data_IF_177602621902
#
_entry.id   IF_177602621902
#
_cell.length_a   1.000
_cell.length_b   1.000
_cell.length_c   1.000
_cell.angle_alpha   90.00
_cell.angle_beta   90.00
_cell.angle_gamma   90.00
#
_symmetry.space_group_name_H-M   'P 1'
#
loop_
_entity.id
_entity.type
_entity.pdbx_description
1 polymer ?
#
# COMPACT_ATOMS: atom_id res chain seq x y z
N UNK A 1 32.91 -29.68 1.81
CA UNK A 1 31.99 -28.98 2.24
C UNK A 1 32.13 -28.07 2.53
N UNK A 2 31.75 -27.21 1.88
CA UNK A 2 31.51 -25.93 2.33
C UNK A 2 30.26 -25.54 2.82
N UNK A 3 30.23 -25.42 3.78
CA UNK A 3 28.73 -25.78 4.91
C UNK A 3 29.29 -23.86 4.69
N UNK A 4 27.74 -23.76 3.65
CA UNK A 4 26.94 -22.19 4.17
C UNK A 4 27.74 -21.61 5.10
N UNK A 5 28.66 -20.76 4.63
CA UNK A 5 28.84 -19.05 5.29
C UNK A 5 27.55 -18.83 5.02
N UNK A 6 26.78 -18.41 5.81
CA UNK A 6 25.66 -17.51 6.35
C UNK A 6 26.34 -16.53 5.91
N UNK A 7 26.38 -15.15 4.82
CA UNK A 7 26.44 -14.20 5.02
C UNK A 7 25.40 -13.49 5.71
N UNK A 8 25.61 -12.93 6.90
CA UNK A 8 24.94 -12.37 7.95
C UNK A 8 24.25 -10.78 7.08
N UNK A 9 25.22 -10.18 6.65
CA UNK A 9 25.57 -8.96 5.65
C UNK A 9 23.90 -9.34 4.55
N UNK A 10 24.27 -10.18 3.58
CA UNK A 10 23.35 -10.49 2.67
C UNK A 10 21.81 -10.84 3.34
N UNK A 11 21.62 -11.55 4.19
CA UNK A 11 20.71 -12.20 4.82
C UNK A 11 19.67 -10.53 5.20
N UNK A 12 20.41 -9.95 6.17
CA UNK A 12 20.06 -8.52 6.89
C UNK A 12 19.73 -7.60 5.44
N UNK A 13 20.33 -8.08 4.65
CA UNK A 13 19.87 -6.88 3.33
C UNK A 13 18.58 -7.62 1.98
N UNK A 14 18.78 -8.57 2.47
CA UNK A 14 17.24 -9.28 1.68
C UNK A 14 16.10 -9.00 3.09
N UNK A 15 16.31 -8.99 4.40
CA UNK A 15 15.43 -9.00 4.94
C UNK A 15 15.09 -7.56 5.29
N UNK A 16 15.88 -6.66 4.78
CA UNK A 16 15.30 -5.16 4.47
C UNK A 16 14.44 -4.87 3.62
N UNK A 17 15.37 -5.25 2.24
CA UNK A 17 14.41 -5.31 1.18
C UNK A 17 13.24 -5.98 0.93
N UNK A 18 13.45 -7.28 1.92
CA UNK A 18 11.77 -8.04 2.07
C UNK A 18 10.06 -7.18 3.26
N UNK A 19 11.38 -6.49 4.25
CA UNK A 19 10.54 -5.88 4.68
C UNK A 19 10.29 -4.15 3.93
N UNK A 20 10.57 -3.93 3.21
CA UNK A 20 10.34 -2.99 2.25
C UNK A 20 9.43 -3.01 1.54
N UNK A 21 9.37 -4.66 0.59
CA UNK A 21 8.46 -4.59 -0.20
C UNK A 21 7.05 -5.20 0.53
N UNK A 22 7.19 -6.09 1.70
CA UNK A 22 5.78 -5.52 2.32
C UNK A 22 4.72 -4.46 2.78
N UNK A 23 5.44 -3.59 2.97
CA UNK A 23 5.44 -2.23 3.45
C UNK A 23 5.12 -1.74 2.40
N UNK A 24 5.47 -1.47 1.04
CA UNK A 24 5.35 -0.64 0.25
C UNK A 24 3.50 -1.46 -0.19
N UNK A 25 3.44 -3.08 -0.19
CA UNK A 25 2.18 -3.56 -1.15
C UNK A 25 1.67 -3.27 -0.07
N UNK A 26 1.71 -3.45 1.46
CA UNK A 26 0.64 -2.97 2.17
C UNK A 26 0.23 -1.14 2.33
N UNK A 27 0.69 -0.55 2.02
CA UNK A 27 0.37 1.21 1.59
C UNK A 27 -0.15 1.31 0.60
N UNK A 28 0.37 0.34 -0.67
CA UNK A 28 -0.19 0.32 -1.42
C UNK A 28 -1.86 -0.14 -1.74
N UNK A 29 -2.14 -1.54 -1.13
CA UNK A 29 -3.07 -2.30 -0.73
C UNK A 29 -4.01 -1.37 0.26
N UNK A 30 -3.67 -0.61 0.81
CA UNK A 30 -4.89 0.43 2.03
C UNK A 30 -5.10 1.37 0.81
N UNK A 31 -4.45 1.95 0.17
CA UNK A 31 -5.04 3.30 -0.89
C UNK A 31 -5.49 2.80 -1.81
N UNK A 32 -5.41 1.70 -2.37
CA UNK A 32 -5.90 0.89 -3.11
C UNK A 32 -8.16 0.93 -3.13
N UNK A 33 -7.77 -0.13 -1.53
CA UNK A 33 -9.55 -0.31 -1.15
C UNK A 33 -9.91 0.80 -0.35
N UNK A 34 -9.15 2.43 0.39
CA UNK A 34 -9.44 3.38 0.14
C UNK A 34 -10.66 3.88 -0.48
N UNK A 35 -9.90 3.78 -1.96
CA UNK A 35 -10.06 4.52 -3.12
C UNK A 35 -11.40 3.96 -3.65
N UNK A 36 -11.05 2.33 -3.49
CA UNK A 36 -12.90 1.44 -4.15
C UNK A 36 -13.87 1.97 -3.07
N UNK A 37 -13.86 2.15 -1.66
CA UNK A 37 -15.18 2.75 -0.87
C UNK A 37 -15.42 4.26 -1.69
N UNK A 38 -14.35 4.79 -1.76
CA UNK A 38 -15.01 6.25 -2.48
C UNK A 38 -15.53 6.43 -3.85
N UNK A 39 -15.64 4.94 -4.48
CA UNK A 39 -16.18 4.83 -5.70
C UNK A 39 -15.09 5.62 -6.73
N UNK A 40 -13.77 5.26 -6.75
CA UNK A 40 -12.75 5.92 -7.56
C UNK A 40 -12.11 4.29 -8.37
N UNK A 41 -11.22 4.50 -9.07
CA UNK A 41 -10.81 3.35 -9.63
C UNK A 41 -9.18 3.39 -8.95
N UNK A 42 -9.42 2.33 -7.99
CA UNK A 42 -8.31 1.66 -6.83
C UNK A 42 -7.09 1.85 -7.75
N UNK A 43 -7.16 0.67 -8.78
CA UNK A 43 -5.44 0.80 -9.62
C UNK A 43 -5.32 2.02 -10.17
N UNK A 44 -5.49 2.74 -10.56
CA UNK A 44 -5.67 4.52 -10.86
C UNK A 44 -4.83 5.34 -9.79
N UNK A 45 -5.31 5.15 -8.62
CA UNK A 45 -4.84 6.02 -7.93
C UNK A 45 -3.38 5.28 -7.00
N UNK A 46 -3.67 3.68 -6.67
CA UNK A 46 -2.41 3.29 -6.15
C UNK A 46 -1.12 3.32 -7.26
N UNK A 47 -1.58 3.10 -8.12
CA UNK A 47 -0.34 3.61 -9.62
C UNK A 47 0.34 5.16 -9.66
N UNK A 48 -0.77 6.04 -9.21
CA UNK A 48 -0.33 7.60 -9.00
C UNK A 48 0.41 7.33 -7.72
N UNK A 49 -0.24 7.01 -6.32
CA UNK A 49 0.73 6.81 -5.25
C UNK A 49 1.98 5.87 -5.58
N UNK A 50 2.03 5.19 -5.88
CA UNK A 50 3.53 4.38 -6.08
C UNK A 50 4.51 5.45 -7.18
N UNK A 51 4.03 5.96 -8.43
CA UNK A 51 5.19 6.48 -8.93
C UNK A 51 5.21 7.88 -8.35
N UNK A 52 4.60 8.75 -7.41
CA UNK A 52 5.12 9.92 -6.70
C UNK A 52 6.00 9.52 -5.82
N UNK A 53 6.11 8.85 -5.26
CA UNK A 53 7.47 7.96 -4.45
C UNK A 53 5.56 7.80 -3.22
N UNK A 54 5.95 6.48 -2.74
CA UNK A 54 4.78 5.80 -1.52
C UNK A 54 4.36 6.65 -0.78
N UNK A 55 5.30 7.25 0.13
CA UNK A 55 5.12 7.90 1.13
C UNK A 55 4.21 8.97 0.82
N UNK A 56 4.77 10.19 -0.18
CA UNK A 56 4.79 11.24 -0.63
C UNK A 56 3.19 10.93 -1.34
N UNK A 57 3.16 9.83 -2.31
CA UNK A 57 1.50 9.64 -2.88
C UNK A 57 0.72 9.18 -2.00
N UNK A 58 1.02 8.60 -1.00
CA UNK A 58 0.04 8.37 0.06
C UNK A 58 -0.52 9.32 0.48
N UNK A 59 0.82 10.35 1.46
CA UNK A 59 0.11 11.45 2.08
C UNK A 59 -0.80 12.80 1.38
N UNK A 60 -0.90 12.48 -0.12
CA UNK A 60 -0.82 13.25 -1.30
C UNK A 60 -2.49 13.15 -0.86
N UNK A 61 -2.88 11.19 -1.11
CA UNK A 61 -3.91 10.91 -1.12
C UNK A 61 -4.74 11.18 0.42
N UNK A 62 -4.30 10.70 1.27
CA UNK A 62 -4.78 11.33 2.95
C UNK A 62 -5.43 12.20 2.95
N UNK A 63 -4.58 13.56 2.09
CA UNK A 63 -4.77 15.21 2.18
C UNK A 63 -6.07 15.04 1.43
N UNK A 64 -5.77 14.87 0.00
CA UNK A 64 -6.60 14.79 -1.07
C UNK A 64 -8.07 13.99 -1.14
N UNK A 65 -8.22 13.05 -0.23
CA UNK A 65 -9.09 12.26 -1.00
C UNK A 65 -10.23 12.18 -0.90
N UNK A 66 -11.34 12.35 -1.24
CA UNK A 66 -12.77 12.93 -1.24
C UNK A 66 -13.83 12.00 -0.46
N UNK A 67 -14.84 12.30 0.57
CA UNK A 67 -15.14 12.04 1.14
C UNK A 67 -16.05 10.63 0.72
N UNK A 68 -16.37 9.92 1.93
CA UNK A 68 -17.24 8.49 1.82
C UNK A 68 -18.24 8.19 0.48
N UNK A 69 -18.42 7.43 0.23
CA UNK A 69 -20.07 7.25 -0.48
C UNK A 69 -20.93 6.70 0.92
N UNK A 70 -21.96 7.42 1.14
CA UNK A 70 -23.26 7.47 1.94
C UNK A 70 -23.17 5.55 1.68
N UNK A 71 -22.88 4.36 3.21
CA UNK A 71 -23.35 3.22 2.82
C UNK A 71 -24.58 3.31 2.85
N UNK A 72 -25.91 2.71 1.89
CA UNK A 72 -27.03 2.26 2.40
C UNK A 72 -27.49 1.85 3.47
N UNK A 73 -27.80 2.16 4.34
CA UNK A 73 -28.66 1.93 5.43
C UNK A 73 -29.74 0.86 5.43
N UNK A 74 -29.55 -0.68 5.34
CA UNK A 74 -30.75 -1.83 5.37
C UNK A 74 -31.78 -0.65 6.03
N UNK A 75 -32.89 -0.62 5.80
CA UNK A 75 -34.24 -0.05 6.44
C UNK A 75 -35.05 -1.75 6.50
N UNK A 76 -34.98 -2.16 7.60
CA UNK A 76 -35.81 -3.35 7.87
C UNK A 76 -37.48 -3.24 7.53
N UNK A 77 -38.03 -3.68 6.48
CA UNK A 77 -39.43 -3.69 6.47
C UNK A 77 -39.87 -4.43 7.44
#
# INVERSE_FOLDING_TARGET
MELMMIDATNMIFLLVVGLYVVLLGMILAYVYFDAQQRGLNGWLIAGMTFFTGTIAGALAWLLLRPKLKPQPIPVKR
#
